data_IF_048252315738
#
_entry.id   IF_048252315738
#
_cell.length_a   1.000
_cell.length_b   1.000
_cell.length_c   1.000
_cell.angle_alpha   90.00
_cell.angle_beta   90.00
_cell.angle_gamma   90.00
#
_symmetry.space_group_name_H-M   'P 1'
#
loop_
_entity.id
_entity.type
_entity.pdbx_description
1 polymer ?
#
# COMPACT_ATOMS: atom_id res chain seq x y z
N UNK A 1 60.08 24.28 52.65
CA UNK A 1 58.75 25.20 52.38
C UNK A 1 58.55 24.21 50.85
N UNK A 2 59.90 23.76 50.15
CA UNK A 2 58.88 23.76 48.67
C UNK A 2 58.93 22.37 48.05
N UNK A 3 59.19 21.57 49.36
CA UNK A 3 58.19 20.09 49.00
C UNK A 3 56.96 20.20 49.19
N UNK A 4 56.23 20.38 49.59
CA UNK A 4 54.90 20.65 49.94
C UNK A 4 54.06 21.51 48.83
N UNK A 5 54.45 22.60 48.61
CA UNK A 5 54.26 22.98 47.08
C UNK A 5 54.56 22.24 45.81
N UNK A 6 55.50 21.65 45.66
CA UNK A 6 55.51 20.76 44.35
C UNK A 6 54.91 19.72 44.16
N UNK A 7 54.40 19.06 45.60
CA UNK A 7 53.10 18.06 45.75
C UNK A 7 52.01 18.36 45.50
N UNK A 8 51.56 19.38 46.04
CA UNK A 8 50.00 20.39 45.71
C UNK A 8 50.02 20.50 44.26
N UNK A 9 51.14 20.91 43.79
CA UNK A 9 50.54 21.31 41.98
C UNK A 9 50.76 20.09 41.38
N UNK A 10 51.69 18.95 41.53
CA UNK A 10 51.46 17.36 41.06
C UNK A 10 49.99 16.86 41.43
N UNK A 11 49.10 17.07 42.76
CA UNK A 11 48.01 16.64 43.04
C UNK A 11 47.32 17.49 42.38
N UNK A 12 47.25 18.66 41.83
CA UNK A 12 46.30 19.52 41.01
C UNK A 12 45.98 19.26 40.09
N UNK A 13 47.08 18.75 39.33
CA UNK A 13 47.30 18.66 37.59
C UNK A 13 46.69 17.31 37.44
N UNK A 14 46.87 16.09 38.18
CA UNK A 14 46.24 14.64 38.46
C UNK A 14 44.81 15.01 38.39
N UNK A 15 43.87 15.48 39.21
CA UNK A 15 42.87 15.74 39.32
C UNK A 15 41.98 16.61 37.92
N UNK A 16 42.62 17.67 37.10
CA UNK A 16 42.44 17.88 36.30
C UNK A 16 42.83 17.44 34.55
N UNK A 17 43.24 16.15 34.92
CA UNK A 17 43.51 15.51 33.86
C UNK A 17 42.19 14.58 33.91
N UNK A 18 42.07 13.54 35.23
CA UNK A 18 40.85 13.12 35.46
C UNK A 18 39.52 13.35 34.95
N UNK A 19 39.24 15.06 35.62
CA UNK A 19 38.19 15.62 34.96
C UNK A 19 37.62 15.88 33.78
N UNK A 20 38.96 16.28 32.64
CA UNK A 20 39.14 15.66 31.02
C UNK A 20 38.99 14.72 30.59
N UNK A 21 39.37 13.34 31.42
CA UNK A 21 39.04 11.85 30.45
C UNK A 21 37.37 12.08 30.79
N UNK A 22 36.93 11.99 32.33
CA UNK A 22 35.42 11.97 32.66
C UNK A 22 34.63 12.57 31.54
N UNK A 23 35.02 14.08 31.59
CA UNK A 23 33.98 15.00 30.94
C UNK A 23 33.76 14.27 29.06
N UNK A 24 35.33 13.61 28.62
CA UNK A 24 35.22 13.28 27.34
C UNK A 24 34.53 11.72 27.19
N UNK A 25 34.56 11.49 27.90
CA UNK A 25 33.73 10.13 28.25
C UNK A 25 32.66 9.70 28.24
N UNK A 26 32.02 11.10 29.59
CA UNK A 26 30.44 11.49 29.27
C UNK A 26 29.73 11.61 28.23
N UNK A 27 30.57 12.83 27.34
CA UNK A 27 30.22 13.31 25.67
C UNK A 27 29.87 12.09 24.98
N UNK A 28 31.20 11.27 24.93
CA UNK A 28 31.08 10.36 23.72
C UNK A 28 29.48 9.25 24.25
N UNK A 29 29.57 9.28 25.45
CA UNK A 29 28.05 8.41 25.87
C UNK A 29 27.11 8.71 25.62
N UNK A 30 26.75 10.12 25.40
CA UNK A 30 25.91 10.93 25.51
C UNK A 30 25.28 11.04 23.69
N UNK A 31 26.38 11.21 22.96
CA UNK A 31 26.33 11.14 21.07
C UNK A 31 25.97 9.55 20.72
N UNK A 32 26.26 8.33 21.88
CA UNK A 32 26.00 7.25 21.46
C UNK A 32 24.36 6.71 21.78
N UNK A 33 24.33 7.57 23.18
CA UNK A 33 22.78 7.46 23.54
C UNK A 33 21.65 8.55 22.56
N UNK A 34 22.13 9.89 21.54
CA UNK A 34 21.68 10.25 20.79
C UNK A 34 21.65 9.15 19.32
N UNK A 35 22.53 8.83 18.68
CA UNK A 35 22.36 7.86 17.60
C UNK A 35 21.93 6.92 17.80
N UNK A 36 21.34 6.55 18.86
CA UNK A 36 20.77 5.11 19.04
C UNK A 36 19.12 5.16 19.52
N UNK A 37 18.54 6.73 19.92
CA UNK A 37 17.59 6.97 19.88
C UNK A 37 16.93 7.27 18.10
N UNK A 38 18.01 8.61 17.55
CA UNK A 38 17.49 8.74 16.55
C UNK A 38 17.48 7.33 15.46
N UNK A 39 17.96 6.53 15.43
CA UNK A 39 18.38 5.18 14.96
C UNK A 39 16.52 4.58 15.13
N UNK A 40 16.31 4.52 16.26
CA UNK A 40 15.15 3.57 16.27
C UNK A 40 13.61 4.75 16.21
N UNK A 41 13.64 5.89 16.33
CA UNK A 41 12.70 6.74 16.05
C UNK A 41 12.65 7.16 14.11
N UNK A 42 14.10 6.89 14.03
CA UNK A 42 13.72 6.30 12.10
C UNK A 42 13.22 4.57 11.67
N UNK A 43 13.31 4.27 12.48
CA UNK A 43 13.20 2.73 11.81
C UNK A 43 11.55 2.72 12.00
N UNK A 44 10.98 3.36 13.28
CA UNK A 44 9.62 3.45 14.09
C UNK A 44 8.98 3.95 12.71
N UNK A 45 9.07 4.83 12.41
CA UNK A 45 9.02 5.76 11.39
C UNK A 45 8.36 5.27 9.57
N UNK A 46 9.58 4.19 9.43
CA UNK A 46 9.40 3.83 7.73
C UNK A 46 8.34 2.14 7.89
N UNK A 47 8.59 1.67 9.49
CA UNK A 47 7.24 0.90 9.56
C UNK A 47 5.93 1.44 9.67
N UNK A 48 5.52 2.32 10.28
CA UNK A 48 4.51 3.01 10.31
C UNK A 48 3.99 3.85 9.30
N UNK A 49 2.78 3.48 8.55
CA UNK A 49 2.43 3.77 7.09
C UNK A 49 1.04 3.71 7.64
N UNK A 50 0.75 3.93 8.84
CA UNK A 50 -0.80 4.41 9.26
C UNK A 50 -1.32 5.71 8.71
N UNK A 51 -2.47 6.46 8.11
CA UNK A 51 -2.90 7.40 7.91
C UNK A 51 -3.11 7.57 6.26
N UNK A 52 -4.03 8.38 5.88
CA UNK A 52 -4.66 9.01 4.37
C UNK A 52 -3.52 8.97 3.30
N UNK A 53 -3.57 8.02 1.91
CA UNK A 53 -2.86 8.64 1.39
C UNK A 53 -3.54 8.15 -0.16
N UNK A 54 -3.24 9.00 -0.97
CA UNK A 54 -3.89 9.17 -2.15
C UNK A 54 -2.53 9.29 -3.37
N UNK A 55 -2.74 8.50 -4.70
CA UNK A 55 -1.44 8.33 -5.72
C UNK A 55 -1.60 9.79 -6.58
N UNK A 56 -2.84 10.66 -6.28
CA UNK A 56 -2.53 11.96 -6.70
C UNK A 56 -2.28 12.99 -5.13
N UNK A 57 -1.06 13.86 -5.40
CA UNK A 57 -0.96 15.14 -4.93
C UNK A 57 -2.41 16.27 -4.31
N UNK A 58 -3.08 16.53 -5.75
CA UNK A 58 -4.52 17.01 -5.66
C UNK A 58 -5.36 16.55 -5.83
N UNK A 59 -5.44 14.54 -5.53
CA UNK A 59 -6.80 14.24 -5.79
C UNK A 59 -7.15 13.97 -7.33
N UNK A 60 -6.21 13.83 -8.28
CA UNK A 60 -6.91 14.02 -9.57
C UNK A 60 -6.70 12.25 -10.02
N UNK A 61 -6.85 12.55 -11.66
CA UNK A 61 -6.94 11.25 -12.00
C UNK A 61 -5.87 10.58 -12.31
N UNK A 62 -4.62 10.29 -11.59
CA UNK A 62 -3.16 10.10 -11.78
C UNK A 62 -2.91 8.57 -12.21
N UNK A 63 -4.07 7.77 -12.54
CA UNK A 63 -4.18 6.30 -12.48
C UNK A 63 -3.82 5.95 -13.97
N UNK A 64 -2.63 4.97 -13.75
CA UNK A 64 -2.58 4.58 -14.77
C UNK A 64 -4.06 3.59 -15.45
N UNK A 65 -4.19 3.83 -16.78
CA UNK A 65 -5.39 3.46 -17.44
C UNK A 65 -4.81 2.09 -18.29
N UNK A 66 -4.14 1.60 -18.40
CA UNK A 66 -2.91 0.44 -18.93
C UNK A 66 -1.98 0.02 -17.75
N UNK A 67 -2.04 -1.03 -17.06
CA UNK A 67 -1.38 -1.74 -16.53
C UNK A 67 -0.33 -2.72 -16.95
N UNK A 68 -0.57 -3.13 -17.85
CA UNK A 68 -0.20 -4.57 -18.55
C UNK A 68 0.80 -3.70 -19.64
N UNK A 69 2.12 -4.13 -19.57
CA UNK A 69 3.25 -3.82 -20.40
C UNK A 69 2.95 -4.48 -21.63
N UNK A 70 3.24 -3.69 -22.80
CA UNK A 70 3.09 -4.15 -24.43
C UNK A 70 3.65 -5.52 -24.43
N UNK A 71 4.79 -6.04 -24.13
CA UNK A 71 5.43 -6.99 -24.36
C UNK A 71 5.44 -8.21 -23.54
N UNK A 72 3.82 -8.07 -22.51
CA UNK A 72 3.45 -8.93 -22.25
C UNK A 72 2.51 -9.84 -22.57
N UNK A 73 2.48 -10.80 -23.28
CA UNK A 73 1.20 -11.42 -23.84
C UNK A 73 0.62 -11.91 -23.47
N UNK A 74 -1.15 -12.28 -23.64
CA UNK A 74 -1.99 -13.30 -22.82
C UNK A 74 -1.82 -14.64 -23.75
N UNK A 75 -2.07 -15.56 -22.54
CA UNK A 75 -2.07 -17.09 -23.13
C UNK A 75 -3.71 -16.88 -24.33
N UNK A 76 -4.01 -18.20 -24.81
CA UNK A 76 -5.31 -18.67 -25.27
C UNK A 76 -6.32 -17.80 -24.31
N UNK A 77 -6.34 -18.54 -23.30
CA UNK A 77 -7.04 -18.28 -22.31
C UNK A 77 -7.78 -16.50 -21.73
N UNK A 78 -5.81 -16.15 -21.83
CA UNK A 78 -6.51 -14.31 -21.37
C UNK A 78 -6.83 -13.65 -22.08
N UNK A 79 -6.58 -14.58 -23.73
CA UNK A 79 -6.76 -13.27 -25.14
C UNK A 79 -8.31 -13.55 -25.07
N UNK A 80 -9.30 -14.92 -24.48
CA UNK A 80 -10.50 -14.88 -25.05
C UNK A 80 -11.38 -14.15 -23.93
N UNK A 81 -11.08 -14.39 -23.13
CA UNK A 81 -11.03 -13.50 -21.42
C UNK A 81 -11.61 -12.01 -21.43
N UNK A 82 -9.89 -11.32 -22.49
CA UNK A 82 -9.41 -9.99 -22.81
C UNK A 82 -10.93 -9.55 -23.75
N UNK A 83 -11.11 -10.20 -24.67
CA UNK A 83 -12.17 -9.86 -25.38
C UNK A 83 -13.64 -10.01 -25.11
N UNK A 84 -13.73 -11.09 -24.24
CA UNK A 84 -15.46 -11.08 -23.69
C UNK A 84 -15.46 -10.16 -22.42
N UNK A 85 -14.56 -9.28 -21.91
CA UNK A 85 -14.29 -8.44 -20.77
C UNK A 85 -14.49 -7.27 -21.89
N UNK A 86 -14.18 -6.79 -23.10
CA UNK A 86 -14.10 -5.63 -24.21
C UNK A 86 -15.80 -6.05 -24.36
N UNK A 87 -16.57 -7.03 -24.80
CA UNK A 87 -17.72 -6.98 -25.16
C UNK A 87 -18.99 -6.77 -23.79
N UNK A 88 -18.14 -6.51 -22.59
CA UNK A 88 -19.07 -6.25 -21.51
C UNK A 88 -19.20 -4.95 -21.28
N UNK A 89 -18.24 -3.89 -22.17
CA UNK A 89 -17.96 -3.30 -21.68
C UNK A 89 -18.66 -1.31 -22.08
N UNK A 90 -19.91 -1.64 -21.74
CA UNK A 90 -20.71 -0.16 -20.89
C UNK A 90 -20.52 -0.12 -19.71
N UNK A 91 -19.74 -0.75 -19.01
CA UNK A 91 -19.23 -0.05 -18.19
C UNK A 91 -18.07 -1.18 -17.08
N UNK A 92 -17.14 0.28 -16.18
CA UNK A 92 -16.56 -0.92 -15.53
C UNK A 92 -17.20 -1.70 -14.23
N UNK A 93 -16.91 -2.95 -14.24
CA UNK A 93 -18.04 -3.37 -12.59
C UNK A 93 -18.40 -2.53 -11.85
N UNK A 94 -17.46 -1.19 -11.43
CA UNK A 94 -18.30 -0.18 -10.41
C UNK A 94 -19.49 0.36 -11.40
N UNK A 95 -19.52 0.76 -12.11
CA UNK A 95 -21.17 1.45 -13.19
C UNK A 95 -22.38 0.15 -12.90
N UNK A 96 -21.59 -1.14 -12.62
CA UNK A 96 -22.90 -2.30 -12.11
C UNK A 96 -22.63 -2.61 -10.70
N UNK A 97 -22.54 -1.55 -10.14
CA UNK A 97 -22.06 -1.30 -8.68
C UNK A 97 -21.36 -3.02 -7.77
N UNK A 98 -20.70 -3.68 -8.61
CA UNK A 98 -19.67 -4.65 -8.52
C UNK A 98 -18.33 -4.02 -7.65
N UNK A 99 -18.15 -4.89 -6.55
CA UNK A 99 -16.58 -4.55 -5.89
C UNK A 99 -15.21 -4.79 -7.02
N UNK A 100 -14.94 -3.64 -7.05
CA UNK A 100 -13.92 -3.71 -7.73
C UNK A 100 -12.52 -4.49 -7.69
N UNK A 101 -12.50 -5.12 -6.62
CA UNK A 101 -11.52 -5.70 -5.89
C UNK A 101 -10.33 -5.34 -5.63
N UNK A 102 -9.13 -5.42 -5.02
CA UNK A 102 -7.80 -4.99 -4.65
C UNK A 102 -6.93 -4.84 -6.32
N UNK A 103 -7.29 -5.71 -7.02
CA UNK A 103 -6.14 -5.73 -8.55
C UNK A 103 -6.10 -5.06 -9.06
N UNK A 104 -7.78 -4.30 -9.61
CA UNK A 104 -7.30 -3.06 -10.26
C UNK A 104 -7.45 -1.77 -9.62
N UNK A 105 -7.36 -2.08 -7.92
CA UNK A 105 -7.08 -0.66 -7.37
C UNK A 105 -5.86 0.34 -8.27
N UNK A 106 -4.64 -0.11 -8.33
CA UNK A 106 -3.77 1.05 -8.93
C UNK A 106 -4.44 1.85 -10.13
N UNK A 107 -5.52 1.52 -10.94
CA UNK A 107 -6.01 1.82 -11.76
C UNK A 107 -6.96 3.11 -11.58
N UNK A 108 -7.69 3.46 -10.13
CA UNK A 108 -8.25 3.92 -9.52
C UNK A 108 -8.31 4.73 -8.35
N UNK A 109 -7.67 5.94 -8.64
CA UNK A 109 -6.67 7.21 -7.88
C UNK A 109 -7.42 7.38 -6.55
N UNK A 110 -8.36 6.97 -5.89
CA UNK A 110 -8.76 7.23 -4.92
C UNK A 110 -8.04 7.05 -3.83
N UNK A 111 -8.32 7.53 -2.81
CA UNK A 111 -7.31 7.69 -1.42
C UNK A 111 -7.40 6.42 -0.72
N UNK A 112 -7.21 5.71 -0.31
CA UNK A 112 -7.28 4.84 1.12
C UNK A 112 -6.62 5.21 2.43
N UNK A 113 -7.09 4.65 3.09
CA UNK A 113 -6.46 4.93 4.67
C UNK A 113 -5.84 3.15 5.09
N UNK A 114 -4.94 3.68 5.66
CA UNK A 114 -4.00 2.40 6.51
C UNK A 114 -4.51 2.66 7.59
N UNK A 115 -4.64 1.26 8.31
CA UNK A 115 -4.58 1.66 9.95
C UNK A 115 -3.84 0.28 10.47
N UNK A 116 -3.22 0.03 11.05
CA UNK A 116 -1.59 -0.89 11.58
C UNK A 116 -2.10 -1.41 13.16
N UNK A 117 -2.31 -2.88 13.03
CA UNK A 117 -2.38 -2.75 14.67
C UNK A 117 -0.89 -4.05 14.57
N UNK A 118 -1.05 -4.81 15.79
CA UNK A 118 0.38 -5.09 15.95
C UNK A 118 0.12 -6.85 14.93
N UNK A 119 -0.63 -7.48 14.50
CA UNK A 119 -1.33 -8.65 14.13
C UNK A 119 -1.76 -8.28 12.60
N UNK A 120 -2.06 -7.15 12.37
CA UNK A 120 -2.90 -7.08 11.03
C UNK A 120 -2.62 -5.33 10.28
N UNK A 121 -2.70 -5.16 9.43
CA UNK A 121 -3.10 -4.18 8.56
C UNK A 121 -4.07 -3.90 7.31
N UNK A 122 -4.81 -3.03 7.82
CA UNK A 122 -6.04 -2.97 7.17
C UNK A 122 -5.95 -1.84 6.38
N UNK A 123 -6.28 -1.96 5.24
CA UNK A 123 -6.56 -0.81 4.16
C UNK A 123 -8.20 -0.90 3.73
N UNK A 124 -8.62 0.80 3.99
CA UNK A 124 -9.64 0.98 3.89
C UNK A 124 -9.88 1.86 2.68
N UNK A 125 -10.45 1.74 1.23
CA UNK A 125 -10.46 2.13 -0.15
C UNK A 125 -11.63 3.11 0.11
N UNK A 126 -11.67 4.13 -0.16
CA UNK A 126 -12.71 4.71 -0.36
C UNK A 126 -13.79 4.44 -1.65
N UNK A 127 -13.15 4.02 -2.70
CA UNK A 127 -14.44 3.86 -3.16
C UNK A 127 -14.80 1.86 -3.19
N UNK A 128 -16.27 2.28 -3.13
CA UNK A 128 -17.20 0.90 -2.65
C UNK A 128 -17.02 0.90 -1.26
N UNK A 129 -16.34 1.34 -0.51
CA UNK A 129 -16.00 1.34 1.05
C UNK A 129 -15.31 0.41 1.34
N UNK A 130 -14.85 -0.37 0.30
CA UNK A 130 -13.78 -2.02 0.18
C UNK A 130 -12.79 -1.77 1.53
N UNK A 131 -12.94 -3.12 2.84
CA UNK A 131 -11.98 -3.25 3.38
C UNK A 131 -11.04 -4.33 3.38
N UNK A 132 -9.54 -4.48 3.58
CA UNK A 132 -8.46 -5.28 3.14
C UNK A 132 -7.97 -5.89 4.22
N UNK A 133 -8.16 -6.24 4.70
CA UNK A 133 -7.07 -7.12 5.96
C UNK A 133 -5.71 -8.19 5.63
N UNK A 134 -4.60 -7.12 6.03
CA UNK A 134 -3.64 -7.78 6.16
C UNK A 134 -3.17 -8.65 6.89
N UNK A 135 -3.06 -10.09 7.11
CA UNK A 135 -2.68 -10.86 8.29
C UNK A 135 -0.69 -10.53 8.59
N UNK A 136 -0.52 -10.05 9.97
CA UNK A 136 0.85 -9.60 10.48
C UNK A 136 1.53 -10.68 11.15
N UNK A 137 0.75 -12.25 11.43
CA UNK A 137 0.84 -12.72 12.21
C UNK A 137 2.04 -14.03 12.39
N UNK A 138 2.65 -13.46 10.62
CA UNK A 138 3.50 -15.22 10.46
C UNK A 138 2.52 -16.17 10.18
N UNK A 139 1.31 -16.27 9.71
CA UNK A 139 0.53 -17.52 9.07
C UNK A 139 1.17 -17.11 7.84
N UNK A 140 0.84 -18.79 6.89
CA UNK A 140 1.08 -19.17 5.32
C UNK A 140 0.18 -18.52 5.13
N UNK A 141 0.66 -17.94 3.57
CA UNK A 141 -0.31 -17.81 2.66
C UNK A 141 -1.24 -19.53 2.18
N UNK A 142 -2.49 -19.02 2.12
CA UNK A 142 -3.13 -20.33 2.14
C UNK A 142 -2.99 -20.59 0.48
N UNK A 143 -3.09 -22.03 0.19
CA UNK A 143 -3.48 -22.72 -1.24
C UNK A 143 -4.75 -22.61 -1.43
N UNK A 144 -5.02 -22.62 -2.56
CA UNK A 144 -6.49 -22.02 -3.48
C UNK A 144 -7.42 -22.96 -2.69
N UNK A 145 -6.80 -24.39 -2.46
CA UNK A 145 -8.25 -25.24 -2.28
C UNK A 145 -8.95 -24.84 -0.69
N UNK A 146 -7.41 -24.60 -0.02
CA UNK A 146 -7.52 -24.47 1.20
C UNK A 146 -8.30 -23.34 1.77
N UNK A 147 -8.99 -22.64 0.84
CA UNK A 147 -9.75 -21.57 1.08
C UNK A 147 -10.93 -21.87 1.71
N UNK A 148 -11.43 -21.16 3.01
CA UNK A 148 -12.54 -21.80 3.51
C UNK A 148 -13.67 -21.11 3.00
N UNK A 149 -13.98 -19.67 1.56
CA UNK A 149 -14.77 -19.53 1.24
C UNK A 149 -14.60 -19.56 -0.19
N UNK A 150 -14.05 -20.03 -0.87
CA UNK A 150 -13.52 -19.99 -1.99
C UNK A 150 -13.01 -19.10 -2.55
N UNK A 151 -12.52 -18.52 -4.10
CA UNK A 151 -12.46 -16.92 -4.41
C UNK A 151 -12.67 -15.95 -3.97
N UNK A 152 -12.67 -14.81 -3.45
CA UNK A 152 -13.06 -13.61 -3.62
C UNK A 152 -12.69 -12.46 -4.04
N UNK A 153 -13.23 -11.44 -3.83
CA UNK A 153 -12.97 -9.94 -4.66
C UNK A 153 -11.34 -9.57 -3.95
N UNK A 154 -11.39 -10.07 -2.95
CA UNK A 154 -10.12 -9.66 -2.23
C UNK A 154 -9.05 -10.34 -1.88
N UNK A 155 -9.56 -11.44 -1.82
CA UNK A 155 -8.16 -12.86 -1.59
C UNK A 155 -8.40 -12.76 -0.39
N UNK A 156 -7.37 -13.68 -0.38
CA UNK A 156 -6.65 -13.96 1.18
C UNK A 156 -4.89 -13.16 0.98
N UNK A 157 -4.73 -11.95 1.97
CA UNK A 157 -2.89 -11.38 1.88
C UNK A 157 -2.51 -11.58 3.51
N UNK A 158 -1.35 -11.69 3.67
CA UNK A 158 -0.63 -12.26 4.47
C UNK A 158 0.76 -11.48 4.02
N UNK A 159 1.31 -10.61 5.63
CA UNK A 159 2.33 -9.42 4.97
C UNK A 159 3.39 -9.82 6.21
N UNK A 160 4.78 -9.27 5.76
CA UNK A 160 6.01 -9.11 6.33
C UNK A 160 6.64 -8.04 6.02
N UNK A 161 7.29 -7.62 7.00
CA UNK A 161 8.30 -6.69 6.81
C UNK A 161 9.84 -7.53 6.51
N UNK A 162 10.30 -6.94 4.93
CA UNK A 162 11.75 -7.14 4.54
C UNK A 162 12.39 -6.13 4.95
N UNK A 163 13.22 -6.17 5.54
CA UNK A 163 13.82 -4.50 6.19
C UNK A 163 12.63 -3.64 6.62
N UNK A 164 12.73 -2.09 6.10
CA UNK A 164 11.99 -1.26 5.84
C UNK A 164 10.89 -1.52 4.83
N UNK A 165 10.64 -2.41 3.73
CA UNK A 165 9.89 -2.41 3.03
C UNK A 165 8.61 -3.58 3.72
N UNK A 166 7.00 -3.58 3.85
CA UNK A 166 6.26 -3.63 4.04
C UNK A 166 5.99 -4.96 2.63
N UNK A 167 6.25 -6.18 2.87
CA UNK A 167 5.59 -7.43 1.08
C UNK A 167 4.37 -7.66 1.87
N UNK A 168 3.61 -7.74 1.03
CA UNK A 168 2.38 -8.30 0.81
C UNK A 168 2.20 -9.73 -0.16
N UNK A 169 1.65 -10.39 -0.03
CA UNK A 169 1.15 -11.69 -0.46
C UNK A 169 -0.21 -11.54 -0.57
N UNK A 170 -1.14 -11.84 -1.69
CA UNK A 170 -2.00 -12.04 -1.94
C UNK A 170 -2.68 -13.28 -2.77
N UNK A 171 -3.46 -14.59 -2.54
CA UNK A 171 -4.35 -15.13 -3.52
C UNK A 171 -5.74 -15.61 -3.26
N UNK A 172 -6.01 -15.88 -4.12
CA UNK A 172 -8.09 -16.45 -3.76
C UNK A 172 -8.66 -15.20 -4.27
N UNK A 173 -8.06 -14.63 -5.67
CA UNK A 173 -9.10 -13.45 -5.93
C UNK A 173 -10.06 -14.78 -7.06
N UNK A 174 -11.16 -14.32 -6.95
CA UNK A 174 -12.51 -14.15 -7.96
C UNK A 174 -12.11 -13.82 -9.70
N UNK A 175 -12.45 -14.53 -10.52
CA UNK A 175 -12.38 -13.97 -12.10
C UNK A 175 -13.16 -13.13 -12.51
N UNK A 176 -13.69 -12.15 -11.65
CA UNK A 176 -14.76 -11.24 -11.66
C UNK A 176 -14.21 -9.49 -12.34
N UNK A 177 -13.12 -9.60 -11.85
CA UNK A 177 -12.68 -8.35 -12.02
C UNK A 177 -11.58 -8.10 -12.92
N UNK A 178 -10.88 -6.91 -13.25
CA UNK A 178 -9.97 -6.43 -14.33
C UNK A 178 -8.92 -6.10 -13.57
N UNK A 179 -7.62 -5.92 -14.38
CA UNK A 179 -6.04 -5.52 -13.97
C UNK A 179 -6.54 -3.79 -13.91
N UNK A 180 -7.17 -3.80 -15.06
CA UNK A 180 -7.16 -2.11 -14.89
C UNK A 180 -8.34 -1.70 -15.61
N UNK A 181 -8.18 -0.70 -15.83
CA UNK A 181 -9.37 0.11 -16.85
C UNK A 181 -9.84 0.04 -18.44
N UNK A 182 -8.85 -0.80 -19.19
CA UNK A 182 -8.82 -1.36 -20.35
C UNK A 182 -8.94 -2.96 -20.57
N UNK A 183 -9.51 -3.36 -19.19
CA UNK A 183 -10.28 -4.33 -18.82
C UNK A 183 -9.49 -5.76 -19.24
N UNK A 184 -7.99 -5.38 -18.75
CA UNK A 184 -7.08 -7.04 -18.80
C UNK A 184 -7.89 -7.69 -17.76
N UNK A 185 -8.07 -9.11 -18.13
CA UNK A 185 -8.29 -10.32 -17.34
C UNK A 185 -6.96 -10.66 -16.13
N UNK A 186 -7.82 -11.04 -15.05
CA UNK A 186 -7.23 -11.72 -14.25
C UNK A 186 -7.64 -13.37 -14.30
N UNK A 187 -6.92 -14.43 -13.51
CA UNK A 187 -7.89 -15.83 -12.81
C UNK A 187 -7.25 -16.10 -11.83
N UNK A 188 -8.24 -16.77 -11.54
CA UNK A 188 -8.10 -17.48 -9.57
C UNK A 188 -6.50 -17.95 -9.48
N UNK A 189 -6.16 -18.20 -10.14
CA UNK A 189 -4.65 -18.60 -10.32
C UNK A 189 -3.67 -17.34 -9.98
N UNK A 190 -3.71 -15.71 -9.88
CA UNK A 190 -3.36 -14.95 -9.61
C UNK A 190 -2.68 -14.54 -8.50
N UNK A 191 -1.56 -14.48 -8.24
CA UNK A 191 -0.77 -14.33 -7.08
C UNK A 191 0.05 -13.14 -7.31
N UNK A 192 -0.41 -12.11 -5.92
CA UNK A 192 -0.30 -10.72 -6.23
C UNK A 192 0.87 -10.22 -5.48
N UNK A 193 1.64 -10.01 -5.64
CA UNK A 193 3.11 -9.48 -4.95
C UNK A 193 3.37 -7.99 -4.61
N UNK A 194 3.12 -7.52 -3.39
CA UNK A 194 2.91 -5.79 -3.00
C UNK A 194 4.21 -5.75 -1.95
N UNK A 195 5.11 -4.44 -2.76
CA UNK A 195 6.16 -3.93 -1.99
C UNK A 195 5.95 -2.50 -1.71
N UNK A 196 5.81 -2.43 -0.19
CA UNK A 196 5.40 -1.05 -0.10
C UNK A 196 6.70 -0.04 0.81
N UNK A 197 7.55 0.69 0.33
CA UNK A 197 8.81 1.74 0.94
C UNK A 197 8.39 2.96 1.50
N UNK A 198 7.89 3.19 2.78
CA UNK A 198 8.27 4.74 2.82
C UNK A 198 9.47 5.19 2.92
N UNK A 199 9.36 5.97 1.81
CA UNK A 199 10.63 7.05 1.58
C UNK A 199 10.76 8.05 2.04
N UNK A 200 9.49 8.33 2.80
CA UNK A 200 9.61 9.54 3.93
C UNK A 200 8.60 9.91 4.34
N UNK A 201 8.15 11.15 5.08
CA UNK A 201 6.85 11.26 6.32
C UNK A 201 5.67 11.49 5.26
N UNK A 202 5.93 12.07 4.13
CA UNK A 202 4.94 12.28 2.95
C UNK A 202 4.61 11.23 1.77
N UNK A 203 5.68 10.03 1.46
CA UNK A 203 5.66 9.38 0.36
C UNK A 203 5.61 7.99 0.67
N UNK A 204 4.91 7.39 0.46
CA UNK A 204 5.18 5.97 0.09
C UNK A 204 4.76 5.51 -1.27
N UNK A 205 6.42 4.74 -1.61
CA UNK A 205 6.42 4.07 -2.84
C UNK A 205 5.66 2.98 -3.15
N UNK A 206 5.11 2.37 -3.92
CA UNK A 206 4.67 0.89 -4.17
C UNK A 206 5.05 0.35 -5.41
N UNK A 207 4.98 -0.91 -5.38
CA UNK A 207 5.31 -2.14 -6.32
C UNK A 207 4.69 -3.16 -6.30
N UNK A 208 3.63 -3.34 -7.16
CA UNK A 208 2.68 -4.73 -7.54
C UNK A 208 2.99 -5.14 -9.10
N UNK A 209 3.33 -6.52 -8.49
CA UNK A 209 3.61 -7.63 -9.17
C UNK A 209 2.70 -8.38 -9.47
N UNK A 210 2.35 -9.27 -10.45
CA UNK A 210 1.37 -10.10 -11.04
C UNK A 210 1.85 -11.45 -11.72
N UNK A 211 1.64 -12.13 -10.90
CA UNK A 211 1.79 -13.42 -11.33
C UNK A 211 1.02 -14.34 -11.58
N UNK A 212 0.05 -14.37 -12.95
CA UNK A 212 -1.03 -14.94 -13.05
C UNK A 212 -0.61 -15.76 -14.67
N UNK A 213 -0.57 -16.81 -14.40
CA UNK A 213 0.37 -17.85 -15.66
C UNK A 213 -0.76 -18.17 -16.59
N UNK A 214 -2.14 -18.39 -15.89
CA UNK A 214 -3.32 -18.93 -16.57
C UNK A 214 -3.54 -17.52 -17.86
N UNK A 215 -3.71 -16.22 -17.58
CA UNK A 215 -3.45 -15.56 -18.05
C UNK A 215 -2.69 -14.60 -19.18
N UNK A 216 -1.30 -14.57 -18.47
CA UNK A 216 -0.26 -14.09 -18.56
C UNK A 216 0.80 -15.08 -18.89
N UNK A 217 1.90 -15.02 -20.36
CA UNK A 217 2.90 -15.21 -20.80
C UNK A 217 3.96 -15.22 -19.96
N UNK A 218 4.17 -14.28 -18.86
CA UNK A 218 5.24 -13.94 -17.93
C UNK A 218 4.55 -13.24 -17.09
N UNK A 219 5.21 -13.40 -16.06
CA UNK A 219 5.07 -12.13 -14.72
C UNK A 219 5.51 -10.91 -15.08
N UNK A 220 4.63 -10.02 -14.48
CA UNK A 220 5.25 -8.70 -14.58
C UNK A 220 4.38 -7.74 -13.68
N UNK A 221 5.40 -6.12 -14.12
CA UNK A 221 5.42 -5.53 -12.79
C UNK A 221 4.60 -4.25 -12.66
N UNK A 222 3.71 -3.24 -12.10
CA UNK A 222 3.49 -1.98 -11.90
C UNK A 222 4.26 -1.32 -10.92
N UNK A 223 5.19 -0.27 -10.96
CA UNK A 223 5.31 0.88 -10.27
C UNK A 223 7.48 0.59 -10.27
N UNK A 224 8.04 1.28 -9.69
CA UNK A 224 7.36 2.17 -8.32
C UNK A 224 6.18 3.48 -8.39
N UNK A 225 5.53 3.50 -8.15
CA UNK A 225 4.49 4.79 -7.90
C UNK A 225 4.31 5.07 -6.19
N UNK A 226 4.53 6.58 -5.99
CA UNK A 226 4.30 6.97 -5.19
C UNK A 226 2.65 7.20 -4.91
N UNK A 227 2.57 7.42 -3.14
CA UNK A 227 1.73 7.38 -2.78
C UNK A 227 1.95 8.71 -1.70
N UNK A 228 1.00 9.60 -1.80
CA UNK A 228 1.36 11.04 -0.81
C UNK A 228 0.23 10.87 0.16
N UNK A 229 0.87 11.33 1.70
CA UNK A 229 -0.21 11.42 2.41
C UNK A 229 -0.36 11.97 2.75
N UNK A 230 -1.92 12.61 2.99
CA UNK A 230 -2.34 13.42 3.53
C UNK A 230 -2.41 14.08 4.97
N UNK A 231 -1.74 14.85 5.02
CA UNK A 231 -1.01 15.30 6.40
C UNK A 231 -2.20 16.00 7.31
N UNK A 232 -3.40 16.75 6.87
CA UNK A 232 -4.69 17.73 7.20
C UNK A 232 -5.26 16.57 8.06
N UNK A 233 -5.32 16.76 9.33
CA UNK A 233 -5.92 16.16 9.87
C UNK A 233 -7.96 15.44 9.43
N UNK A 234 -8.17 16.61 9.40
CA UNK A 234 -9.70 16.51 8.95
C UNK A 234 -9.78 15.77 7.61
N UNK A 235 -8.72 15.59 6.92
CA UNK A 235 -9.19 14.29 5.60
C UNK A 235 -9.63 13.00 6.13
N UNK A 236 -10.86 12.63 5.89
CA UNK A 236 -11.41 11.54 5.76
C UNK A 236 -11.72 10.70 4.09
N UNK A 237 -11.96 9.76 4.41
CA UNK A 237 -12.61 8.74 3.30
C UNK A 237 -14.27 9.59 2.61
N UNK A 238 -14.13 9.91 1.55
CA UNK A 238 -15.67 10.11 0.89
C UNK A 238 -16.45 9.24 0.98
N UNK A 239 -18.04 9.27 1.19
CA UNK A 239 -18.70 8.49 1.16
C UNK A 239 -19.00 7.89 -0.59
N UNK A 240 -18.77 7.03 -0.65
CA UNK A 240 -18.65 5.97 -2.08
C UNK A 240 -19.37 5.10 -2.28
N UNK A 241 -20.54 5.08 -2.38
CA UNK A 241 -21.56 4.04 -2.11
C UNK A 241 -22.12 3.86 -3.58
N UNK A 242 -21.88 2.49 -4.22
CA UNK A 242 -23.01 2.56 -5.10
C UNK A 242 -24.25 1.38 -5.01
N UNK A 243 -25.35 1.83 -5.16
CA UNK A 243 -26.51 1.64 -4.76
C UNK A 243 -27.24 1.06 -6.28
N UNK A 244 -27.76 -0.08 -6.56
CA UNK A 244 -28.18 -0.43 -8.25
C UNK A 244 -30.18 -0.06 -8.18
N UNK A 245 -30.50 0.25 -6.73
CA UNK A 245 -31.85 1.04 -6.99
C UNK A 245 -31.48 2.52 -7.32
N UNK A 246 -30.36 3.32 -6.80
CA UNK A 246 -30.38 4.40 -7.09
C UNK A 246 -30.02 4.92 -7.98
N UNK A 247 -28.91 4.04 -8.40
CA UNK A 247 -28.41 3.67 -10.44
C UNK A 247 -29.57 3.97 -11.16
N UNK A 248 -30.68 2.61 -11.02
CA UNK A 248 -31.77 2.54 -11.94
C UNK A 248 -32.59 4.41 -11.94
N UNK A 249 -32.62 4.40 -10.57
CA UNK A 249 -33.54 6.09 -10.60
C UNK A 249 -32.89 6.71 -10.98
N UNK A 250 -31.38 6.94 -11.06
CA UNK A 250 -30.87 8.25 -11.73
C UNK A 250 -31.06 8.08 -13.49
N UNK A 251 -30.77 7.05 -14.13
CA UNK A 251 -31.07 6.52 -15.55
C UNK A 251 -32.18 6.87 -15.88
N UNK A 252 -33.69 6.54 -14.98
CA UNK A 252 -34.74 6.50 -15.19
C UNK A 252 -34.95 8.04 -15.48
N UNK A 253 -34.54 8.98 -14.40
CA UNK A 253 -34.75 10.54 -14.26
C UNK A 253 -33.69 11.27 -15.66
N UNK A 254 -32.71 10.24 -15.72
CA UNK A 254 -32.11 11.45 -17.25
C UNK A 254 -33.08 11.07 -18.43
N UNK A 255 -33.54 9.50 -18.25
CA UNK A 255 -33.95 9.38 -20.18
C UNK A 255 -34.96 9.88 -19.96
N UNK A 256 -36.04 10.18 -18.49
CA UNK A 256 -37.33 11.06 -18.90
C UNK A 256 -36.76 12.19 -19.24
N UNK A 257 -35.72 13.16 -18.87
CA UNK A 257 -35.00 14.41 -18.89
C UNK A 257 -34.77 14.72 -20.30
N UNK A 258 -34.12 13.47 -21.49
CA UNK A 258 -34.12 13.46 -23.06
C UNK A 258 -35.09 13.64 -23.51
N UNK A 259 -36.34 12.73 -23.04
CA UNK A 259 -37.24 12.61 -23.79
C UNK A 259 -38.43 13.83 -23.44
N UNK A 260 -38.50 14.70 -22.55
CA UNK A 260 -38.85 16.06 -22.88
C UNK A 260 -38.56 17.38 -23.58
N UNK A 261 -37.00 16.99 -24.19
CA UNK A 261 -36.57 17.78 -24.93
C UNK A 261 -36.26 17.51 -26.35
N UNK A 262 -37.16 16.58 -26.74
CA UNK A 262 -37.41 16.31 -28.27
C UNK A 262 -38.82 16.71 -28.30
#
# INVERSE_FOLDING_TARGET
MDILITARKRALGCIFAAALVLALALSSFLFAQQGAKADKTQTGMLHDLSGVWSFDENGGPGAASNLVPKDVGLTPWGAEKFKENGNRATGTSYNNCEPLGFVSYPSYPHPIEIVQTPSRIFFFHEVNHLYRTIWMDGRPLPKLQDLPFGPTYLGVSVGRWDGDDLVVETVGFNDKTWVDTTHHPHSEQLHLTERYHRVDSNNLAVTITFDDPKAYTKTFSWGPKNLHFKSDPSWALGEDFCSPAEQKRFESNVTTILNQQK
#
